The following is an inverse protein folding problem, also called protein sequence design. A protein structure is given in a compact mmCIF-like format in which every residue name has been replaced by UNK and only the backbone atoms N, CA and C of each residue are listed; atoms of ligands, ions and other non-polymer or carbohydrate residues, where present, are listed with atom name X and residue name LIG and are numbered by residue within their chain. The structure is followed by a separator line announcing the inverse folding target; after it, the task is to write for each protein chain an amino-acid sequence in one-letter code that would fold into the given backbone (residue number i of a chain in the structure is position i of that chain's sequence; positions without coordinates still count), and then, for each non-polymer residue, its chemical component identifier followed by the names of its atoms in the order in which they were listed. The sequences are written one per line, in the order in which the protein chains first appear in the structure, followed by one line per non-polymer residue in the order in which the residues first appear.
data_IF_120880033230
#
_entry.id   IF_120880033230
#
_cell.length_a   1.000
_cell.length_b   1.000
_cell.length_c   1.000
_cell.angle_alpha   90.00
_cell.angle_beta   90.00
_cell.angle_gamma   90.00
#
_symmetry.space_group_name_H-M   'P 1'
#
loop_
_entity.id
_entity.type
_entity.pdbx_description
1 polymer ?
#
# COMPACT_ATOMS: atom_id res chain seq x y z
N UNK A 1 2.53 -36.56 -6.94
CA UNK A 1 1.41 -36.00 -5.74
C UNK A 1 2.56 -36.01 -4.69
N UNK A 2 2.31 -34.62 -4.03
CA UNK A 2 3.57 -34.32 -3.25
C UNK A 2 3.19 -34.81 -1.81
N UNK A 3 1.89 -35.57 -1.75
CA UNK A 3 1.70 -36.52 -0.31
C UNK A 3 2.83 -37.33 -0.14
N UNK A 4 3.02 -38.77 -1.43
CA UNK A 4 3.49 -39.43 -1.62
C UNK A 4 4.96 -38.97 -2.15
N UNK A 5 5.65 -37.94 -2.11
CA UNK A 5 6.52 -37.26 -3.13
C UNK A 5 6.86 -37.94 -4.13
N UNK A 6 5.76 -38.91 -5.07
CA UNK A 6 5.64 -39.26 -6.31
C UNK A 6 5.77 -38.32 -7.31
N UNK A 7 7.02 -38.43 -8.03
CA UNK A 7 6.77 -37.20 -8.83
C UNK A 7 7.40 -36.17 -8.67
N UNK A 8 7.74 -35.87 -7.47
CA UNK A 8 8.51 -34.34 -6.88
C UNK A 8 9.74 -33.98 -7.48
N UNK A 9 10.46 -34.58 -7.58
CA UNK A 9 12.16 -34.49 -8.13
C UNK A 9 11.86 -34.44 -9.98
N UNK A 10 10.96 -35.16 -10.38
CA UNK A 10 11.05 -34.71 -11.83
C UNK A 10 10.59 -33.29 -12.02
N UNK A 11 9.18 -33.06 -11.24
CA UNK A 11 8.27 -31.76 -11.52
C UNK A 11 9.45 -30.93 -10.72
N UNK A 12 10.30 -30.74 -9.87
CA UNK A 12 10.82 -29.46 -9.39
C UNK A 12 12.26 -29.21 -10.57
N UNK A 13 13.42 -30.72 -11.25
CA UNK A 13 13.80 -30.59 -12.31
C UNK A 13 13.03 -30.04 -13.84
N UNK A 14 11.78 -29.91 -13.81
CA UNK A 14 11.10 -29.42 -15.44
C UNK A 14 11.32 -28.19 -14.99
N UNK A 15 10.68 -27.82 -13.56
CA UNK A 15 10.51 -25.93 -12.97
C UNK A 15 11.48 -25.59 -13.27
N UNK A 16 12.36 -25.98 -12.89
CA UNK A 16 14.31 -25.18 -12.49
C UNK A 16 14.26 -24.76 -13.99
N UNK A 17 14.04 -25.55 -15.09
CA UNK A 17 14.27 -25.69 -16.52
C UNK A 17 13.11 -24.67 -17.69
N UNK A 18 12.14 -24.44 -16.81
CA UNK A 18 11.54 -23.31 -17.65
C UNK A 18 11.48 -22.15 -17.17
N UNK A 19 11.65 -22.15 -15.12
CA UNK A 19 11.49 -20.83 -14.83
C UNK A 19 12.89 -19.44 -15.15
N UNK A 20 12.66 -18.44 -15.61
CA UNK A 20 13.86 -17.75 -15.96
C UNK A 20 13.99 -17.05 -14.23
N UNK A 21 15.57 -16.78 -14.63
CA UNK A 21 16.14 -16.07 -13.36
C UNK A 21 15.53 -14.99 -13.01
N UNK A 22 15.84 -13.84 -11.90
CA UNK A 22 14.76 -12.48 -11.67
C UNK A 22 15.23 -11.83 -12.96
N UNK A 23 13.93 -11.07 -13.30
CA UNK A 23 14.10 -10.06 -14.12
C UNK A 23 14.23 -8.55 -13.83
N UNK A 24 14.95 -8.35 -15.40
CA UNK A 24 14.96 -6.51 -14.97
C UNK A 24 13.55 -5.82 -14.33
N UNK A 25 13.72 -4.72 -13.92
CA UNK A 25 12.91 -4.07 -13.54
C UNK A 25 12.94 -2.80 -13.94
N UNK A 26 11.93 -1.80 -13.89
CA UNK A 26 11.82 -0.35 -14.32
C UNK A 26 11.69 0.93 -13.64
N UNK A 27 12.66 1.41 -13.65
CA UNK A 27 12.71 2.37 -12.75
C UNK A 27 12.07 3.73 -13.47
N UNK A 28 12.56 4.91 -12.71
CA UNK A 28 12.54 6.50 -13.33
C UNK A 28 13.90 6.89 -14.23
N UNK A 29 15.11 5.63 -13.77
CA UNK A 29 15.86 6.12 -14.43
C UNK A 29 16.13 5.50 -15.76
N UNK A 30 15.33 4.52 -16.49
CA UNK A 30 15.39 3.45 -16.93
C UNK A 30 15.26 1.98 -16.63
N UNK A 31 15.82 0.75 -17.23
CA UNK A 31 15.61 -0.18 -16.52
C UNK A 31 17.13 -0.79 -15.62
N UNK A 32 16.59 -1.80 -14.54
CA UNK A 32 17.83 -1.82 -13.74
C UNK A 32 17.79 -3.21 -13.86
N UNK A 33 19.12 -3.58 -14.39
CA UNK A 33 19.41 -5.14 -14.69
C UNK A 33 19.65 -5.85 -13.13
N UNK A 34 18.49 -7.03 -13.16
CA UNK A 34 18.91 -8.05 -11.97
C UNK A 34 20.58 -8.37 -11.55
N UNK A 35 21.29 -8.44 -12.59
CA UNK A 35 22.88 -8.81 -12.54
C UNK A 35 23.83 -7.87 -12.07
N UNK A 36 23.28 -6.70 -12.16
CA UNK A 36 23.61 -5.08 -11.27
C UNK A 36 24.32 -5.40 -9.93
N UNK A 37 25.57 -4.98 -10.33
CA UNK A 37 26.39 -5.62 -8.81
C UNK A 37 25.41 -3.73 -7.61
N UNK A 38 25.32 -3.20 -7.56
CA UNK A 38 24.53 -1.94 -7.28
C UNK A 38 23.24 -2.73 -6.48
N UNK A 39 23.22 -2.89 -5.09
CA UNK A 39 22.08 -3.27 -4.28
C UNK A 39 21.09 -2.48 -4.58
N UNK A 40 19.91 -3.15 -4.95
CA UNK A 40 18.18 -2.43 -4.78
C UNK A 40 16.92 -3.20 -4.60
N UNK A 41 16.37 -2.79 -3.90
CA UNK A 41 15.15 -3.70 -3.48
C UNK A 41 13.78 -3.01 -3.26
N UNK A 42 12.67 -3.16 -3.17
CA UNK A 42 11.26 -2.61 -3.62
C UNK A 42 10.81 -2.90 -2.51
N UNK A 43 9.77 -2.40 -1.55
CA UNK A 43 8.62 -3.09 -0.64
C UNK A 43 7.72 -3.18 -0.88
N UNK A 44 7.19 -4.15 -1.03
CA UNK A 44 5.84 -4.52 -1.50
C UNK A 44 4.44 -5.23 -0.75
N UNK A 45 5.13 -5.07 0.38
CA UNK A 45 4.02 -5.46 1.58
C UNK A 45 4.72 -4.87 2.67
N UNK A 46 3.67 -4.77 3.77
CA UNK A 46 4.07 -4.36 4.89
C UNK A 46 3.21 -5.31 5.91
N UNK A 47 3.35 -5.55 7.10
CA UNK A 47 2.24 -6.44 8.04
C UNK A 47 2.82 -6.35 9.35
N UNK A 48 1.55 -5.89 9.64
CA UNK A 48 1.95 -5.36 11.24
C UNK A 48 1.26 -6.69 12.29
N UNK A 49 1.59 -6.85 13.68
CA UNK A 49 0.86 -7.67 14.37
C UNK A 49 0.45 -8.64 13.92
N UNK A 50 1.94 -9.62 13.19
CA UNK A 50 1.95 -11.19 13.24
C UNK A 50 2.25 -11.62 14.51
N UNK A 51 2.88 -11.12 15.30
CA UNK A 51 2.80 -11.99 16.94
C UNK A 51 1.93 -10.83 17.99
N UNK A 52 1.12 -11.52 18.39
CA UNK A 52 -0.25 -10.82 19.34
C UNK A 52 0.71 -9.94 20.38
N UNK A 53 1.54 -11.19 21.09
CA UNK A 53 2.64 -10.32 22.29
C UNK A 53 3.83 -9.37 21.80
N UNK A 54 4.07 -9.38 20.75
CA UNK A 54 5.37 -8.32 20.32
C UNK A 54 4.60 -7.64 19.26
N UNK A 55 3.88 -6.52 19.35
CA UNK A 55 3.10 -5.51 18.19
C UNK A 55 4.18 -5.23 16.75
N UNK A 56 4.82 -6.35 16.68
CA UNK A 56 6.05 -6.13 15.26
C UNK A 56 5.18 -5.49 13.97
N UNK A 57 6.21 -5.26 13.31
CA UNK A 57 5.51 -4.39 12.14
C UNK A 57 6.81 -4.78 11.24
N UNK A 58 6.53 -5.58 10.11
CA UNK A 58 7.66 -6.29 9.40
C UNK A 58 7.34 -5.63 8.16
N UNK A 59 8.10 -5.08 7.31
CA UNK A 59 8.38 -4.22 5.58
C UNK A 59 8.89 -5.94 5.17
N UNK A 60 8.02 -6.49 3.96
CA UNK A 60 9.00 -7.30 2.95
C UNK A 60 9.43 -6.59 1.89
N UNK A 61 10.82 -6.84 1.36
CA UNK A 61 11.73 -6.40 0.29
C UNK A 61 11.63 -7.25 -0.63
N UNK A 62 11.28 -7.06 -1.50
CA UNK A 62 11.89 -7.78 -3.04
C UNK A 62 13.07 -7.11 -3.54
N UNK A 63 14.04 -8.26 -3.08
CA UNK A 63 15.46 -7.78 -3.96
C UNK A 63 15.70 -7.92 -5.66
N UNK A 64 15.97 -6.69 -5.86
CA UNK A 64 15.68 -6.50 -7.17
C UNK A 64 16.78 -6.16 -8.41
N UNK A 65 17.96 -5.98 -7.90
CA UNK A 65 19.79 -6.30 -8.27
C UNK A 65 20.69 -6.38 -6.99
N UNK A 66 21.94 -7.01 -6.96
CA UNK A 66 22.81 -6.76 -6.82
C UNK A 66 22.74 -7.85 -4.96
N UNK A 67 23.29 -7.59 -4.01
CA UNK A 67 23.36 -7.92 -3.57
C UNK A 67 23.10 -7.28 -1.76
N UNK A 68 22.57 -7.78 -0.89
CA UNK A 68 22.21 -7.81 0.68
C UNK A 68 22.92 -8.04 1.38
N UNK A 69 23.91 -7.08 2.64
CA UNK A 69 24.59 -7.98 3.18
C UNK A 69 24.12 -6.79 4.20
N UNK A 70 24.41 -7.64 5.20
CA UNK A 70 23.74 -7.71 6.58
C UNK A 70 25.02 -6.26 7.65
N UNK A 71 23.69 -5.02 8.16
CA UNK A 71 24.40 -3.89 8.59
C UNK A 71 24.90 -3.40 7.64
N UNK A 72 24.72 -4.07 6.33
CA UNK A 72 25.15 -2.83 4.68
C UNK A 72 23.98 -1.42 5.36
N UNK A 73 24.64 -0.12 5.01
CA UNK A 73 24.20 1.11 4.96
C UNK A 73 23.19 1.06 3.66
N UNK A 74 22.10 0.92 4.16
CA UNK A 74 21.20 1.70 2.34
C UNK A 74 20.35 3.08 2.45
N UNK A 75 20.26 3.09 1.19
CA UNK A 75 18.98 4.60 0.92
C UNK A 75 18.00 4.38 0.71
N UNK A 76 17.10 4.78 1.45
CA UNK A 76 15.66 5.10 1.18
C UNK A 76 15.07 6.06 0.96
N UNK A 77 15.22 6.00 -0.30
CA UNK A 77 14.73 6.79 -1.68
C UNK A 77 13.42 8.03 -1.77
N UNK A 78 12.30 7.44 -1.00
CA UNK A 78 11.15 8.22 -0.60
C UNK A 78 10.95 8.69 0.88
N UNK A 79 12.19 8.30 1.40
CA UNK A 79 12.42 9.10 2.34
C UNK A 79 13.42 10.03 2.88
N UNK A 80 14.69 9.82 1.76
CA UNK A 80 15.62 10.73 1.18
C UNK A 80 16.40 10.83 2.26
N UNK A 81 16.57 9.65 3.03
CA UNK A 81 17.83 9.38 4.26
C UNK A 81 18.43 7.67 4.22
N UNK A 82 19.54 7.61 4.29
CA UNK A 82 20.53 6.58 5.03
C UNK A 82 19.85 5.61 6.20
N UNK A 83 19.68 4.54 6.17
CA UNK A 83 19.52 3.98 7.13
C UNK A 83 19.91 2.16 7.43
N UNK A 84 20.06 1.34 8.10
CA UNK A 84 20.45 0.24 8.24
C UNK A 84 19.29 -0.73 8.03
N UNK A 85 18.83 -1.78 7.62
CA UNK A 85 18.13 -2.49 7.83
C UNK A 85 17.81 -3.42 9.20
N UNK A 86 17.03 -3.25 10.02
CA UNK A 86 17.15 -4.08 10.87
C UNK A 86 16.49 -5.80 11.13
N UNK A 87 17.43 -6.47 11.45
CA UNK A 87 16.46 -8.07 11.78
C UNK A 87 16.14 -8.29 10.65
N UNK A 88 17.30 -7.93 9.59
CA UNK A 88 16.79 -8.88 8.00
C UNK A 88 16.41 -10.80 8.02
N UNK A 89 15.02 -10.91 7.84
CA UNK A 89 14.78 -12.31 8.08
C UNK A 89 14.43 -12.61 6.56
N UNK A 90 14.43 -14.45 6.98
CA UNK A 90 13.78 -15.37 5.53
C UNK A 90 12.69 -15.62 6.55
N UNK A 91 11.47 -15.53 5.80
CA UNK A 91 10.50 -16.41 6.59
C UNK A 91 9.75 -17.75 5.88
N UNK A 92 10.43 -18.81 6.34
CA UNK A 92 9.56 -20.07 6.13
C UNK A 92 8.74 -20.25 7.35
N UNK A 93 7.44 -19.94 6.48
CA UNK A 93 5.78 -20.31 7.46
C UNK A 93 5.87 -19.69 8.56
N UNK A 94 6.05 -20.27 9.67
CA UNK A 94 6.13 -19.48 10.96
C UNK A 94 7.45 -19.98 11.41
N UNK A 95 8.61 -20.32 11.02
CA UNK A 95 9.60 -20.36 11.53
C UNK A 95 10.85 -18.50 10.68
N UNK A 96 11.35 -18.09 11.44
CA UNK A 96 11.91 -16.77 11.30
C UNK A 96 13.76 -17.23 11.43
N UNK A 97 14.19 -16.80 9.93
CA UNK A 97 15.45 -17.13 10.50
C UNK A 97 16.27 -15.74 9.83
N UNK A 98 17.24 -15.54 11.21
CA UNK A 98 18.17 -14.15 10.69
C UNK A 98 18.72 -14.57 9.90
N UNK A 99 19.15 -13.48 8.72
CA UNK A 99 20.06 -13.76 7.62
C UNK A 99 21.47 -12.56 7.03
N UNK A 100 22.42 -13.48 6.63
CA UNK A 100 23.57 -12.34 6.86
C UNK A 100 23.64 -11.66 5.52
N UNK A 101 22.79 -12.33 4.47
CA UNK A 101 22.90 -12.08 3.05
C UNK A 101 21.63 -12.45 2.23
N UNK A 102 21.81 -12.00 1.04
CA UNK A 102 20.66 -11.94 0.10
C UNK A 102 20.69 -11.26 -1.58
N UNK A 103 20.14 -11.94 -2.43
CA UNK A 103 19.99 -11.76 -3.56
C UNK A 103 19.00 -11.38 -4.87
N UNK A 104 19.00 -10.88 -5.32
CA UNK A 104 18.10 -10.65 -6.76
C UNK A 104 17.06 -11.31 -7.04
N UNK A 105 16.34 -11.57 -6.72
CA UNK A 105 15.30 -12.25 -6.74
C UNK A 105 14.66 -12.68 -5.10
N UNK A 106 15.81 -12.96 -3.97
CA UNK A 106 14.99 -13.08 -2.76
C UNK A 106 14.39 -12.14 -2.53
N UNK A 107 13.65 -12.91 -0.95
CA UNK A 107 12.44 -12.04 -0.20
C UNK A 107 12.76 -11.94 1.14
N UNK A 108 13.39 -10.59 1.43
CA UNK A 108 13.27 -10.47 2.63
C UNK A 108 12.45 -9.29 3.68
N UNK A 109 12.09 -10.03 4.90
CA UNK A 109 11.52 -8.91 6.06
C UNK A 109 12.44 -8.25 6.43
N UNK A 110 12.14 -7.18 6.98
CA UNK A 110 12.78 -6.12 7.70
C UNK A 110 11.74 -5.75 9.07
N UNK A 111 12.54 -5.63 10.30
CA UNK A 111 11.56 -4.63 11.13
C UNK A 111 11.41 -3.07 10.64
N UNK A 112 10.50 -2.69 10.57
CA UNK A 112 9.78 -1.91 10.41
C UNK A 112 9.11 -0.61 11.81
N UNK A 113 9.70 0.38 11.85
CA UNK A 113 9.55 0.93 12.87
C UNK A 113 8.42 1.93 12.41
N UNK A 114 8.01 1.80 11.47
CA UNK A 114 6.71 2.32 10.44
C UNK A 114 7.27 3.78 9.74
N UNK A 115 8.44 3.43 8.84
CA UNK A 115 9.19 4.19 7.82
C UNK A 115 8.95 3.93 6.82
N UNK A 116 8.41 2.62 6.54
CA UNK A 116 8.39 2.38 5.39
C UNK A 116 7.28 2.44 4.36
N UNK A 117 6.43 2.51 3.43
CA UNK A 117 5.48 2.48 2.40
C UNK A 117 5.62 1.37 1.67
N UNK A 118 4.18 1.00 1.09
CA UNK A 118 4.43 0.01 0.04
C UNK A 118 4.88 0.80 -1.22
N UNK A 119 5.87 -0.04 -1.93
CA UNK A 119 6.33 1.00 -3.06
C UNK A 119 7.65 1.72 -3.15
N UNK A 120 8.06 1.71 -1.66
CA UNK A 120 9.06 2.56 -1.38
C UNK A 120 10.13 1.46 -1.97
N UNK A 121 11.03 2.19 -2.52
CA UNK A 121 13.05 1.92 -3.19
C UNK A 121 13.55 1.76 -2.05
N UNK A 122 14.69 1.00 -1.82
CA UNK A 122 16.29 0.97 -1.13
C UNK A 122 17.13 0.74 -1.99
N UNK A 123 18.21 1.82 -1.92
CA UNK A 123 19.34 1.42 -2.93
C UNK A 123 20.67 1.11 -2.33
N UNK A 124 21.24 1.16 -2.73
CA UNK A 124 22.90 1.45 -2.18
C UNK A 124 23.27 2.74 -1.92
N UNK A 125 23.68 3.49 -1.27
CA UNK A 125 23.72 4.75 -1.15
C UNK A 125 24.24 5.35 -1.88
N UNK A 126 23.86 6.41 -2.46
CA UNK A 126 24.45 7.44 -3.75
C UNK A 126 23.67 7.23 -5.05
N UNK A 127 22.83 6.26 -4.79
CA UNK A 127 22.07 5.98 -6.14
C UNK A 127 20.26 6.28 -5.60
N UNK A 128 20.05 7.18 -6.08
CA UNK A 128 18.36 7.96 -6.39
C UNK A 128 17.46 7.37 -7.34
N UNK A 129 17.15 6.45 -7.75
CA UNK A 129 16.20 5.83 -8.30
C UNK A 129 14.94 5.24 -8.15
N UNK A 130 14.03 5.35 -8.41
CA UNK A 130 12.66 5.28 -8.07
C UNK A 130 12.17 3.73 -9.04
N UNK A 131 11.72 2.98 -8.35
CA UNK A 131 11.02 1.70 -9.07
C UNK A 131 9.73 2.20 -9.30
N UNK A 132 8.92 1.60 -10.12
CA UNK A 132 7.61 1.93 -10.45
C UNK A 132 6.78 1.49 -9.40
N UNK A 133 5.59 1.93 -9.14
CA UNK A 133 4.87 2.07 -7.60
C UNK A 133 4.18 0.29 -8.16
N UNK A 134 3.62 -0.39 -6.98
CA UNK A 134 2.40 -1.14 -7.23
C UNK A 134 1.28 -0.57 -7.68
N UNK A 135 0.42 -1.16 -8.81
CA UNK A 135 -0.42 -0.53 -9.10
C UNK A 135 -2.05 -0.80 -8.05
N UNK A 136 -2.45 0.73 -7.45
CA UNK A 136 -3.43 0.18 -6.56
C UNK A 136 -4.82 0.20 -7.18
N UNK A 137 -5.55 -0.48 -6.86
CA UNK A 137 -7.15 -0.47 -7.64
C UNK A 137 -7.98 0.88 -6.87
N UNK A 138 -8.43 1.31 -7.73
CA UNK A 138 -9.59 2.19 -7.06
C UNK A 138 -10.77 1.63 -6.41
N UNK A 139 -11.29 2.29 -5.09
CA UNK A 139 -11.93 1.24 -4.27
C UNK A 139 -13.51 1.55 -5.61
N UNK A 140 -14.17 0.21 -5.16
CA UNK A 140 -15.87 0.54 -6.18
C UNK A 140 -16.55 0.25 -4.91
N UNK A 141 -16.47 0.20 -3.12
CA UNK A 141 -17.41 -0.25 -2.50
C UNK A 141 -16.68 0.84 -0.99
N UNK A 142 -17.75 2.13 -0.67
CA UNK A 142 -17.44 2.50 0.43
C UNK A 142 -18.43 2.35 1.78
N UNK A 143 -17.90 2.72 2.95
CA UNK A 143 -18.85 2.72 4.03
C UNK A 143 -17.93 3.60 4.69
N UNK A 144 -18.80 4.25 5.45
CA UNK A 144 -18.96 5.32 6.78
C UNK A 144 -18.24 4.41 8.16
N UNK A 145 -17.09 4.94 8.27
CA UNK A 145 -16.88 3.88 9.44
C UNK A 145 -16.28 4.70 11.12
N UNK A 146 -16.65 4.07 12.39
CA UNK A 146 -16.22 4.55 12.85
C UNK A 146 -16.65 4.12 14.35
N UNK A 147 -15.93 3.89 15.98
CA UNK A 147 -15.67 3.38 16.62
C UNK A 147 -17.21 3.46 17.34
N UNK A 148 -17.87 2.05 18.00
CA UNK A 148 -19.07 2.32 18.80
C UNK A 148 -18.89 2.85 19.93
N UNK A 149 -17.60 3.08 20.49
CA UNK A 149 -17.42 3.41 21.84
C UNK A 149 -16.20 4.25 21.40
N UNK A 150 -16.73 5.55 21.80
CA UNK A 150 -15.74 6.48 21.79
C UNK A 150 -14.50 6.70 22.76
N UNK A 151 -14.35 5.98 23.76
CA UNK A 151 -13.67 6.03 24.44
C UNK A 151 -11.97 5.34 23.92
N UNK A 152 -12.19 4.49 23.29
CA UNK A 152 -11.45 3.46 21.87
C UNK A 152 -11.12 4.20 20.85
N UNK A 153 -11.21 5.65 20.63
CA UNK A 153 -10.74 6.72 19.59
C UNK A 153 -9.42 6.82 19.36
N UNK A 154 -8.42 6.47 19.84
CA UNK A 154 -7.18 6.46 19.68
C UNK A 154 -6.76 5.05 19.29
N UNK A 155 -7.34 3.71 19.89
CA UNK A 155 -7.58 2.82 19.29
C UNK A 155 -7.75 2.43 17.91
N UNK A 156 -8.87 2.83 17.65
CA UNK A 156 -9.44 3.16 16.22
C UNK A 156 -8.65 3.94 14.92
N UNK A 157 -8.13 4.96 15.64
CA UNK A 157 -7.33 5.30 14.68
C UNK A 157 -6.14 4.80 13.96
N UNK A 158 -5.42 4.66 14.99
CA UNK A 158 -4.17 3.64 15.09
C UNK A 158 -4.38 2.21 14.50
N UNK A 159 -5.90 2.21 14.36
CA UNK A 159 -5.83 0.24 14.04
C UNK A 159 -5.80 0.65 12.72
N UNK A 160 -6.83 1.72 11.80
CA UNK A 160 -7.37 1.85 10.80
C UNK A 160 -6.02 2.52 9.90
N UNK A 161 -5.32 3.11 10.40
CA UNK A 161 -4.21 3.81 9.53
C UNK A 161 -3.00 2.66 9.64
N UNK A 162 -2.94 1.42 10.60
CA UNK A 162 -2.00 0.54 10.41
C UNK A 162 -2.14 -0.45 9.49
N UNK A 163 -3.74 -1.03 9.24
CA UNK A 163 -4.70 -1.70 8.44
C UNK A 163 -4.73 -1.20 6.93
N UNK A 164 -4.85 0.20 6.90
CA UNK A 164 -4.78 0.99 5.52
C UNK A 164 -3.32 1.22 4.71
N UNK A 165 -2.07 1.34 5.99
CA UNK A 165 -0.83 1.23 5.60
C UNK A 165 -0.19 -0.08 5.22
N UNK A 166 -1.28 -1.65 5.08
CA UNK A 166 -0.88 -2.52 5.09
C UNK A 166 -0.97 -3.37 3.22
N UNK A 167 -2.15 -2.14 2.63
CA UNK A 167 -2.92 -2.28 1.48
C UNK A 167 -4.38 -2.96 1.83
N UNK A 168 -4.52 -3.33 3.13
CA UNK A 168 -5.84 -4.02 3.04
C UNK A 168 -7.35 -3.24 2.56
N UNK A 169 -6.95 -1.89 3.24
CA UNK A 169 -8.13 -0.86 2.79
C UNK A 169 -7.53 0.47 2.55
N UNK A 170 -8.73 0.91 2.05
CA UNK A 170 -8.19 3.00 1.72
C UNK A 170 -9.21 3.60 2.49
N UNK A 171 -8.32 5.14 3.31
CA UNK A 171 -9.13 5.65 4.32
C UNK A 171 -9.13 6.75 3.70
N UNK A 172 -10.33 7.46 3.37
CA UNK A 172 -10.53 8.86 3.24
C UNK A 172 -11.16 9.53 4.46
N UNK A 173 -11.44 10.83 4.24
CA UNK A 173 -12.13 11.60 5.51
C UNK A 173 -12.53 12.88 4.53
N UNK A 174 -13.61 13.26 5.18
CA UNK A 174 -14.47 14.81 4.94
C UNK A 174 -12.93 16.31 4.78
N UNK A 175 -12.47 17.13 4.31
CA UNK A 175 -11.56 17.54 4.01
C UNK A 175 -12.26 18.61 5.51
N UNK A 176 -11.03 18.95 6.74
CA UNK A 176 -11.21 19.77 7.69
C UNK A 176 -11.67 18.99 9.24
N UNK A 177 -12.03 17.37 8.79
CA UNK A 177 -12.60 16.67 9.49
C UNK A 177 -11.47 15.65 10.13
N UNK A 178 -11.46 15.47 11.88
CA UNK A 178 -10.86 14.96 12.15
C UNK A 178 -10.79 13.31 11.59
N UNK A 179 -10.24 12.29 12.71
CA UNK A 179 -10.18 10.26 11.94
C UNK A 179 -11.13 10.04 12.85
N UNK A 180 -12.20 10.83 13.58
CA UNK A 180 -12.82 10.19 14.66
C UNK A 180 -14.42 9.38 13.91
N UNK A 181 -14.60 9.65 12.53
CA UNK A 181 -15.19 9.22 11.43
C UNK A 181 -14.66 8.95 10.14
N UNK A 182 -14.08 7.88 9.64
CA UNK A 182 -13.37 7.78 8.11
C UNK A 182 -14.29 7.02 7.27
N UNK A 183 -14.36 7.67 6.01
CA UNK A 183 -14.55 6.44 4.76
C UNK A 183 -13.90 5.44 4.67
N UNK A 184 -13.96 4.12 4.90
CA UNK A 184 -12.94 3.26 3.93
C UNK A 184 -13.78 2.92 2.92
N UNK A 185 -12.87 2.47 2.03
CA UNK A 185 -13.14 2.28 0.26
C UNK A 185 -12.11 0.89 0.40
N UNK A 186 -12.95 0.02 -0.06
CA UNK A 186 -12.55 -0.93 -0.65
C UNK A 186 -12.55 -1.86 -2.47
N UNK A 187 -11.77 -2.84 -2.66
CA UNK A 187 -12.26 -3.11 -4.16
C UNK A 187 -13.17 -4.21 -3.69
N UNK A 188 -13.40 -5.07 -2.84
CA UNK A 188 -14.34 -5.98 -2.61
C UNK A 188 -14.94 -6.51 -1.05
N UNK A 189 -16.33 -6.24 -1.02
CA UNK A 189 -16.54 -6.32 -0.07
C UNK A 189 -16.44 -7.15 1.14
N UNK A 190 -15.88 -8.10 1.29
CA UNK A 190 -15.41 -9.09 1.93
C UNK A 190 -14.02 -8.47 3.00
N UNK A 191 -13.36 -7.10 2.12
CA UNK A 191 -12.38 -6.47 2.67
C UNK A 191 -12.51 -5.72 3.96
N UNK A 192 -14.06 -5.61 4.24
CA UNK A 192 -14.97 -4.55 5.16
C UNK A 192 -15.34 -5.57 6.40
N UNK A 193 -15.36 -7.12 6.05
CA UNK A 193 -15.45 -8.29 7.23
C UNK A 193 -14.02 -8.39 7.65
N UNK A 194 -13.11 -8.46 6.69
CA UNK A 194 -11.59 -8.70 7.18
C UNK A 194 -11.13 -7.06 8.11
N UNK A 195 -11.76 -6.19 7.78
CA UNK A 195 -11.25 -5.10 8.57
C UNK A 195 -12.00 -5.05 10.22
N UNK A 196 -13.32 -5.43 10.17
CA UNK A 196 -13.69 -5.49 10.82
C UNK A 196 -13.06 -6.43 12.06
N UNK A 197 -13.33 -8.12 11.55
CA UNK A 197 -12.91 -8.70 12.43
C UNK A 197 -11.13 -8.45 13.06
N UNK A 198 -10.34 -7.68 12.06
CA UNK A 198 -9.43 -7.27 12.74
C UNK A 198 -9.04 -6.13 13.49
N UNK A 199 -9.83 -5.13 13.47
CA UNK A 199 -9.87 -4.00 14.57
C UNK A 199 -10.59 -4.56 15.90
N UNK A 200 -11.31 -5.50 15.61
CA UNK A 200 -12.04 -6.30 17.27
C UNK A 200 -10.53 -6.72 17.41
N UNK A 201 -10.01 -8.19 17.03
CA UNK A 201 -9.48 -9.14 17.44
C UNK A 201 -7.64 -8.63 17.64
N UNK A 202 -7.61 -7.66 17.39
CA UNK A 202 -6.15 -6.71 17.01
C UNK A 202 -6.05 -5.41 18.19
N UNK A 203 -6.94 -4.76 17.92
CA UNK A 203 -7.25 -3.23 18.41
C UNK A 203 -8.42 -3.43 19.26
N UNK A 204 -9.50 -4.44 19.50
CA UNK A 204 -10.12 -4.55 20.86
C UNK A 204 -11.07 -3.60 20.45
N UNK A 205 -11.62 -3.18 19.11
CA UNK A 205 -12.36 -2.03 18.81
C UNK A 205 -13.81 -2.44 18.12
N UNK A 206 -14.71 -2.17 18.35
CA UNK A 206 -16.09 -2.45 17.72
C UNK A 206 -16.64 -1.30 16.72
N UNK A 207 -16.59 -1.93 15.68
CA UNK A 207 -16.89 -0.50 14.64
C UNK A 207 -19.17 -0.57 14.17
N UNK A 208 -19.15 0.55 14.12
CA UNK A 208 -20.31 0.85 13.22
C UNK A 208 -19.89 1.22 11.83
N UNK A 209 -20.37 0.53 10.95
CA UNK A 209 -20.33 1.07 9.53
C UNK A 209 -21.66 1.39 9.21
N UNK A 210 -21.75 1.83 8.02
CA UNK A 210 -22.94 2.66 7.23
C UNK A 210 -22.03 2.59 5.70
N UNK A 211 -23.08 1.35 5.04
CA UNK A 211 -22.51 2.10 3.38
C UNK A 211 -22.63 3.21 2.95
N UNK A 212 -21.92 3.62 1.99
CA UNK A 212 -22.04 4.54 1.49
C UNK A 212 -22.67 4.11 -0.18
N UNK A 213 -23.40 5.44 -1.07
CA UNK A 213 -23.53 5.29 -2.00
C UNK A 213 -22.89 5.29 -3.24
N UNK A 214 -21.34 4.98 -3.02
CA UNK A 214 -20.55 5.41 -4.04
C UNK A 214 -19.96 4.03 -4.27
N UNK A 215 -19.62 4.27 -5.76
CA UNK A 215 -19.43 3.52 -6.77
C UNK A 215 -18.02 3.76 -7.37
N UNK A 216 -17.55 5.22 -7.62
CA UNK A 216 -16.29 5.77 -8.37
C UNK A 216 -16.03 6.62 -7.55
N UNK A 217 -14.37 6.50 -7.97
CA UNK A 217 -13.36 7.32 -7.10
C UNK A 217 -12.44 8.42 -8.19
N UNK A 218 -12.49 9.56 -8.40
CA UNK A 218 -11.69 10.43 -9.16
C UNK A 218 -10.32 11.56 -8.50
N UNK A 219 -9.67 11.35 -8.24
CA UNK A 219 -8.47 12.64 -7.78
C UNK A 219 -8.31 13.62 -8.76
N UNK A 220 -8.70 14.57 -7.60
CA UNK A 220 -8.22 16.35 -8.65
C UNK A 220 -7.21 16.59 -8.57
N UNK A 221 -6.96 16.44 -9.96
CA UNK A 221 -5.30 17.26 -10.83
C UNK A 221 -5.56 18.52 -10.88
N UNK A 222 -6.38 19.54 -11.08
CA UNK A 222 -6.56 20.32 -11.24
C UNK A 222 -7.98 21.01 -10.77
N UNK A 223 -8.11 21.79 -10.34
CA UNK A 223 -9.62 22.45 -9.71
C UNK A 223 -9.31 24.22 -10.22
N UNK A 224 -10.49 24.74 -11.19
CA UNK A 224 -10.53 25.91 -11.03
C UNK A 224 -11.02 27.30 -10.36
N UNK A 225 -11.28 26.57 -8.99
CA UNK A 225 -11.37 27.62 -7.44
C UNK A 225 -10.94 26.66 -6.75
N UNK A 226 -11.55 27.42 -5.20
CA UNK A 226 -11.07 26.26 -3.97
C UNK A 226 -12.13 24.78 -4.56
N UNK A 227 -11.16 23.89 -3.61
CA UNK A 227 -11.89 22.85 -3.85
C UNK A 227 -13.31 22.49 -2.98
N UNK A 228 -13.92 23.07 -2.38
CA UNK A 228 -14.73 23.37 -1.24
C UNK A 228 -15.85 24.11 -1.71
N UNK A 229 -15.47 25.50 -3.02
CA UNK A 229 -16.32 25.94 -4.30
C UNK A 229 -16.66 25.27 -5.46
N UNK A 230 -16.24 23.94 -5.95
CA UNK A 230 -17.12 23.01 -6.40
C UNK A 230 -18.52 22.87 -6.37
N UNK A 231 -19.05 22.98 -7.78
CA UNK A 231 -20.50 22.86 -7.70
C UNK A 231 -20.94 21.68 -7.96
N UNK A 232 -20.90 20.62 -7.04
CA UNK A 232 -21.20 19.80 -6.65
C UNK A 232 -22.81 18.95 -6.55
N UNK A 233 -23.52 17.91 -6.76
CA UNK A 233 -24.65 17.73 -6.68
C UNK A 233 -24.82 16.93 -5.46
N UNK A 234 -25.71 16.31 -4.46
CA UNK A 234 -26.06 15.53 -3.40
C UNK A 234 -25.47 13.94 -3.99
N UNK A 235 -25.04 13.65 -5.06
CA UNK A 235 -24.57 12.49 -5.40
C UNK A 235 -22.98 12.15 -5.78
N UNK A 236 -22.06 13.40 -5.12
CA UNK A 236 -21.20 13.31 -5.26
C UNK A 236 -20.23 13.93 -3.76
N UNK A 237 -19.36 12.99 -3.35
CA UNK A 237 -18.74 13.92 -2.14
C UNK A 237 -16.78 14.36 -2.49
N UNK A 238 -16.46 15.93 -1.78
CA UNK A 238 -15.65 15.79 -1.32
C UNK A 238 -14.80 15.32 -0.65
N UNK A 239 -13.62 14.43 -1.01
CA UNK A 239 -12.96 13.64 0.11
C UNK A 239 -11.29 14.13 0.40
N UNK A 240 -10.37 13.58 0.91
CA UNK A 240 -9.16 13.75 1.19
C UNK A 240 -8.73 12.61 1.75
N UNK A 241 -7.94 11.91 0.81
CA UNK A 241 -6.74 10.85 1.59
C UNK A 241 -6.08 10.86 2.54
N UNK A 242 -5.10 9.96 3.13
CA UNK A 242 -4.54 10.18 4.42
C UNK A 242 -2.96 10.91 3.90
N UNK A 243 -2.73 11.06 2.59
CA UNK A 243 -1.98 12.15 2.07
C UNK A 243 -1.93 12.88 2.01
N UNK A 244 -3.41 13.52 1.73
CA UNK A 244 -3.99 15.11 1.58
C UNK A 244 -4.13 15.13 0.45
N UNK A 245 -4.14 14.13 -0.74
CA UNK A 245 -4.81 14.14 -2.10
C UNK A 245 -6.43 14.81 -1.92
N UNK A 246 -7.05 15.51 -2.64
CA UNK A 246 -7.97 15.88 -2.90
C UNK A 246 -8.95 15.14 -4.01
N UNK A 247 -10.14 14.09 -3.66
CA UNK A 247 -10.81 13.54 -4.60
C UNK A 247 -12.07 13.65 -4.74
N UNK A 248 -12.79 13.23 -5.70
CA UNK A 248 -14.67 12.92 -5.28
C UNK A 248 -14.72 11.94 -5.72
N UNK A 249 -15.84 11.18 -4.97
CA UNK A 249 -16.53 10.05 -5.01
C UNK A 249 -18.29 10.53 -5.64
N UNK A 250 -18.04 9.51 -6.22
CA UNK A 250 -19.35 9.54 -6.97
C UNK A 250 -19.90 8.48 -7.21
N UNK A 251 -21.97 8.50 -7.37
CA UNK A 251 -23.03 7.06 -6.86
C UNK A 251 -22.97 6.47 -7.90
N UNK A 252 -22.29 6.88 -9.13
CA UNK A 252 -22.25 6.47 -10.58
C UNK A 252 -21.46 6.81 -11.60
N UNK A 253 -20.69 6.72 -12.89
CA UNK A 253 -19.97 7.03 -13.84
C UNK A 253 -20.91 8.53 -14.36
N UNK A 254 -21.84 8.39 -14.28
CA UNK A 254 -22.93 10.05 -14.93
C UNK A 254 -22.63 10.89 -14.25
N UNK A 255 -22.40 10.85 -13.22
CA UNK A 255 -21.97 12.19 -12.18
C UNK A 255 -20.97 12.77 -12.65
N UNK A 256 -20.18 11.80 -12.70
CA UNK A 256 -18.76 12.69 -13.31
C UNK A 256 -19.07 13.58 -14.32
N UNK A 257 -19.75 13.43 -15.37
CA UNK A 257 -19.43 14.06 -16.23
C UNK A 257 -20.48 15.22 -16.44
N UNK A 258 -21.72 15.13 -15.65
CA UNK A 258 -22.38 16.02 -14.93
C UNK A 258 -21.54 17.24 -14.12
N UNK A 259 -20.65 16.65 -13.27
CA UNK A 259 -19.73 17.47 -12.40
C UNK A 259 -18.62 17.87 -12.96
N UNK A 260 -18.11 17.26 -14.26
CA UNK A 260 -17.08 18.05 -15.12
C UNK A 260 -18.08 19.27 -15.70
N UNK A 261 -19.53 18.81 -16.28
CA UNK A 261 -19.97 20.29 -17.21
C UNK A 261 -20.22 21.36 -16.35
N UNK A 262 -20.50 21.36 -14.79
CA UNK A 262 -20.45 22.37 -13.74
C UNK A 262 -19.39 22.80 -13.34
N UNK A 263 -18.30 22.54 -13.93
CA UNK A 263 -17.28 23.23 -12.96
C UNK A 263 -16.03 22.76 -14.42
N UNK A 264 -16.02 24.02 -15.09
CA UNK A 264 -15.29 24.04 -16.42
C UNK A 264 -14.01 24.12 -15.81
N UNK A 265 -13.47 23.50 -16.44
CA UNK A 265 -11.40 23.30 -15.59
C UNK A 265 -11.34 22.95 -14.48
N UNK A 266 -12.20 22.02 -14.20
CA UNK A 266 -12.29 20.86 -13.66
C UNK A 266 -10.89 19.56 -14.25
N UNK A 267 -10.19 19.00 -13.69
CA UNK A 267 -9.60 17.80 -14.12
C UNK A 267 -9.24 16.64 -12.76
N UNK A 268 -10.16 15.88 -13.44
CA UNK A 268 -10.08 14.60 -12.53
C UNK A 268 -9.18 13.36 -13.32
N UNK A 269 -8.51 12.73 -11.99
CA UNK A 269 -7.74 11.33 -12.98
C UNK A 269 -8.16 10.17 -12.26
N UNK A 270 -7.69 9.21 -12.68
CA UNK A 270 -8.56 7.56 -11.85
C UNK A 270 -7.62 7.31 -10.62
N UNK A 271 -6.32 7.48 -10.73
CA UNK A 271 -5.32 7.10 -9.74
C UNK A 271 -4.40 8.33 -9.62
N UNK A 272 -3.30 8.10 -8.22
CA UNK A 272 -2.28 8.64 -8.15
C UNK A 272 -1.05 8.32 -8.64
N UNK A 273 -1.16 7.51 -9.93
CA UNK A 273 0.03 7.57 -10.57
C UNK A 273 0.08 8.67 -11.44
N UNK A 274 -1.12 8.51 -12.25
CA UNK A 274 -1.48 9.73 -13.05
C UNK A 274 -1.69 11.10 -12.50
N UNK A 275 -1.97 11.35 -11.37
CA UNK A 275 -1.41 12.82 -10.73
C UNK A 275 0.13 12.69 -10.24
N UNK A 276 0.98 11.92 -9.91
CA UNK A 276 1.83 12.07 -9.75
C UNK A 276 2.85 12.15 -10.79
N UNK A 277 2.55 11.66 -12.30
CA UNK A 277 3.15 11.85 -13.56
C UNK A 277 3.06 13.32 -14.19
N UNK A 278 2.02 14.31 -13.53
CA UNK A 278 1.94 15.64 -13.79
C UNK A 278 3.16 16.62 -13.10
N UNK A 279 3.80 16.20 -12.42
CA UNK A 279 4.83 17.23 -12.14
C UNK A 279 6.23 17.08 -12.66
#
# INVERSE_FOLDING_TARGET
SALTNFGVEPFLEAFLQMTPPPLSRTADCGVIDAFSPDFSAFVFKIQANMNKAHRDRLAFLRICSGKYEREAEVFHVQGGRKLRLSQPQQLMAQEREIIDEAYAGDIIGVFDPGIFSIGDTITTPGKKFRFAGIPTFPPEHFSRVSPKDTMKRKQFVKGTEQIAQEGAIQIFKVPDTGMEEVIVGVVGTLQFDVFRYRMHSEYGVELRMEGLPYEVLRYIRKSPVEEKELNLSSDVELLEDYRGHKLLVFSSPWAIDFTLRRNPGLELVETLQELDTAE
#
